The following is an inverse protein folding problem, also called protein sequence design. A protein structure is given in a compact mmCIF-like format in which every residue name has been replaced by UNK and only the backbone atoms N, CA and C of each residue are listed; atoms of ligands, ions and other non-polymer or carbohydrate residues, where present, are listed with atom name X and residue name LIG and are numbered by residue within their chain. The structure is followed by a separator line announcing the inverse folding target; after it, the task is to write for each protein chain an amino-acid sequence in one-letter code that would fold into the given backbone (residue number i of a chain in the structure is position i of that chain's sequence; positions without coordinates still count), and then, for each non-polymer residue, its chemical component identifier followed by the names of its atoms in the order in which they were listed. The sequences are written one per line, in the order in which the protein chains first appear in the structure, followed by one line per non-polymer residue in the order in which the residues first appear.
data_IF_256184989548
#
_entry.id   IF_256184989548
#
_cell.length_a   1.000
_cell.length_b   1.000
_cell.length_c   1.000
_cell.angle_alpha   90.00
_cell.angle_beta   90.00
_cell.angle_gamma   90.00
#
_symmetry.space_group_name_H-M   'P 1'
#
loop_
_entity.id
_entity.type
_entity.pdbx_description
1 polymer ?
#
# COMPACT_ATOMS: atom_id res chain seq x y z
N UNK A 1 -8.27 -2.52 7.99
CA UNK A 1 -9.25 -3.75 8.17
C UNK A 1 -10.93 -3.42 7.62
N UNK A 2 -11.09 -2.32 8.26
CA UNK A 2 -12.30 -1.84 7.99
C UNK A 2 -12.96 -1.03 6.52
N UNK A 3 -11.78 -0.53 6.20
CA UNK A 3 -11.73 0.13 4.95
C UNK A 3 -12.15 -0.93 3.78
N UNK A 4 -11.30 -1.47 3.86
CA UNK A 4 -11.34 -3.00 2.66
C UNK A 4 -12.70 -3.90 3.09
N UNK A 5 -13.43 -3.19 4.20
CA UNK A 5 -14.75 -4.46 4.07
C UNK A 5 -15.49 -3.36 3.66
N UNK A 6 -15.55 -2.06 3.94
CA UNK A 6 -16.42 -1.14 3.67
C UNK A 6 -16.54 -0.82 2.05
N UNK A 7 -14.95 -1.60 1.19
CA UNK A 7 -15.15 -0.45 -0.36
C UNK A 7 -14.70 -2.00 -1.08
N UNK A 8 -15.44 -3.45 -0.66
CA UNK A 8 -15.42 -4.71 -1.63
C UNK A 8 -16.26 -3.79 -3.04
N UNK A 9 -17.25 -3.41 -2.93
CA UNK A 9 -17.76 -2.88 -4.47
C UNK A 9 -17.10 -2.10 -5.51
N UNK A 10 -15.92 -2.15 -4.73
CA UNK A 10 -14.76 -0.71 -5.57
C UNK A 10 -13.44 -1.69 -5.83
N UNK A 11 -13.41 -2.14 -6.79
CA UNK A 11 -12.46 -3.54 -7.39
C UNK A 11 -10.89 -2.79 -6.93
N UNK A 12 -10.03 -3.40 -5.74
CA UNK A 12 -8.39 -2.44 -5.54
C UNK A 12 -8.95 -1.27 -5.10
N UNK A 13 -9.70 -0.57 -5.22
CA UNK A 13 -9.54 1.29 -4.22
C UNK A 13 -9.86 0.56 -3.06
N UNK A 14 -8.69 0.60 -2.68
CA UNK A 14 -8.78 0.47 -0.73
C UNK A 14 -7.46 1.74 -0.24
N UNK A 15 -7.91 2.33 1.15
CA UNK A 15 -6.75 3.12 1.25
C UNK A 15 -5.46 2.90 2.06
N UNK A 16 -5.75 1.02 2.61
CA UNK A 16 -4.86 0.59 3.43
C UNK A 16 -3.67 0.72 3.13
N UNK A 17 -3.58 0.55 1.78
CA UNK A 17 -1.67 1.06 1.01
C UNK A 17 -1.47 2.47 1.54
N UNK A 18 -2.38 3.74 0.99
CA UNK A 18 -1.57 4.84 1.86
C UNK A 18 -1.81 4.25 3.03
N UNK A 19 -2.25 3.99 4.35
CA UNK A 19 -2.23 4.11 5.31
C UNK A 19 -0.73 3.16 5.89
N UNK A 20 -0.57 2.46 5.28
CA UNK A 20 0.74 1.26 5.46
C UNK A 20 1.67 2.00 5.21
N UNK A 21 2.13 3.20 3.93
CA UNK A 21 3.09 3.52 3.44
C UNK A 21 3.54 5.02 4.32
N UNK A 22 2.29 5.36 5.18
CA UNK A 22 2.03 6.77 5.75
C UNK A 22 2.77 5.95 7.23
N UNK A 23 2.25 5.15 7.73
CA UNK A 23 2.93 4.68 8.86
C UNK A 23 4.32 4.07 8.82
N UNK A 24 4.58 2.99 7.62
CA UNK A 24 6.08 3.07 7.58
C UNK A 24 7.09 4.26 7.55
N UNK A 25 6.62 5.96 6.56
CA UNK A 25 7.56 6.82 6.96
C UNK A 25 7.31 7.67 8.34
N UNK A 26 6.25 7.60 8.92
CA UNK A 26 6.53 8.03 10.05
C UNK A 26 6.92 7.37 11.73
N UNK A 27 6.96 5.93 11.33
CA UNK A 27 7.41 5.01 12.86
C UNK A 27 8.34 4.03 11.90
N UNK A 28 8.82 4.05 10.45
CA UNK A 28 9.39 2.67 9.86
C UNK A 28 8.81 1.40 9.66
N UNK A 29 10.03 0.63 9.16
CA UNK A 29 9.16 -0.32 8.58
C UNK A 29 8.51 -1.29 9.15
N UNK A 30 9.54 -1.72 10.59
CA UNK A 30 9.00 -2.36 11.07
C UNK A 30 6.84 -2.56 11.67
N UNK A 31 7.03 -1.13 12.11
CA UNK A 31 5.32 -0.72 12.39
C UNK A 31 4.75 -0.74 10.74
N UNK A 32 5.01 -0.52 9.46
CA UNK A 32 3.99 -0.74 8.57
C UNK A 32 3.94 -2.21 8.19
N UNK A 33 4.89 -2.63 8.21
CA UNK A 33 4.83 -4.22 7.84
C UNK A 33 3.70 -4.93 8.65
N UNK A 34 4.15 -4.56 10.12
CA UNK A 34 3.05 -5.31 10.72
C UNK A 34 1.76 -5.22 11.06
N UNK A 35 1.35 -3.49 10.49
CA UNK A 35 -0.18 -3.40 10.17
C UNK A 35 -0.80 -4.15 9.26
N UNK A 36 0.27 -3.83 7.84
CA UNK A 36 0.00 -4.37 6.98
C UNK A 36 -0.50 -6.61 7.21
N UNK A 37 0.78 -6.59 7.70
CA UNK A 37 -0.07 -8.17 8.29
C UNK A 37 -1.20 -8.61 8.78
N UNK A 38 -1.04 -7.81 10.12
CA UNK A 38 -2.79 -7.68 11.08
C UNK A 38 -3.81 -7.04 9.80
N UNK A 39 -3.58 -6.88 9.23
CA UNK A 39 -5.18 -5.83 8.79
C UNK A 39 -4.78 -6.94 6.91
N UNK A 40 -4.12 -7.89 7.15
CA UNK A 40 -4.58 -8.52 5.47
C UNK A 40 -5.18 -9.93 6.36
N UNK A 41 -4.28 -10.07 7.37
CA UNK A 41 -4.85 -11.66 8.01
C UNK A 41 -6.21 -11.41 8.46
N UNK A 42 -6.54 -10.60 9.57
CA UNK A 42 -7.53 -10.33 9.79
C UNK A 42 -9.08 -9.93 8.86
N UNK A 43 -8.79 -9.75 8.08
CA UNK A 43 -9.46 -9.45 6.43
C UNK A 43 -9.74 -10.03 5.91
N UNK A 44 -8.91 -10.68 5.91
CA UNK A 44 -9.27 -12.59 4.99
C UNK A 44 -9.68 -13.53 5.56
N UNK A 45 -9.68 -13.40 6.88
CA UNK A 45 -10.06 -14.08 8.21
C UNK A 45 -11.81 -14.10 7.89
N UNK A 46 -12.31 -12.85 7.52
CA UNK A 46 -13.88 -12.39 7.09
C UNK A 46 -14.29 -12.40 6.03
N UNK A 47 -13.41 -12.39 4.76
CA UNK A 47 -13.73 -12.46 3.95
C UNK A 47 -13.25 -13.86 3.08
N UNK A 48 -12.24 -14.21 2.98
CA UNK A 48 -11.68 -15.18 2.08
C UNK A 48 -10.36 -15.46 2.98
N UNK A 49 -9.46 -16.63 3.39
CA UNK A 49 -8.29 -17.31 3.24
C UNK A 49 -7.95 -17.80 2.30
N UNK A 50 -6.61 -18.05 1.93
CA UNK A 50 -6.14 -18.90 0.63
C UNK A 50 -4.49 -18.42 0.45
N UNK A 51 -3.81 -19.14 -0.82
CA UNK A 51 -2.62 -18.63 -0.82
C UNK A 51 -2.28 -17.52 -1.31
N UNK A 52 -3.63 -16.60 -1.70
CA UNK A 52 -3.36 -15.29 -1.66
C UNK A 52 -2.93 -14.25 -0.95
N UNK A 53 -3.03 -15.12 0.53
CA UNK A 53 -2.84 -13.99 2.12
C UNK A 53 -1.25 -14.41 1.75
N UNK A 54 -0.63 -15.59 1.92
CA UNK A 54 0.86 -14.94 1.93
C UNK A 54 1.53 -13.92 0.53
N UNK A 55 0.85 -14.35 -0.98
CA UNK A 55 1.22 -13.33 -1.80
C UNK A 55 0.72 -11.35 -1.10
N UNK A 56 0.13 -11.36 -0.73
CA UNK A 56 -0.56 -9.71 -0.07
C UNK A 56 0.32 -9.42 0.62
N UNK A 57 0.86 -10.34 1.77
CA UNK A 57 2.14 -10.27 2.77
C UNK A 57 3.54 -10.04 2.20
N UNK A 58 3.49 -10.79 1.39
CA UNK A 58 5.12 -10.25 0.70
C UNK A 58 4.89 -9.19 -0.31
N UNK A 59 3.28 -8.60 -0.84
CA UNK A 59 3.45 -7.71 -1.93
C UNK A 59 3.33 -6.01 -0.71
N UNK A 60 2.76 -6.41 0.22
CA UNK A 60 2.44 -5.09 1.07
C UNK A 60 4.09 -5.11 2.13
N UNK A 61 5.30 -5.74 2.40
CA UNK A 61 6.11 -5.77 2.70
C UNK A 61 7.20 -5.01 2.47
N UNK A 62 6.88 -5.34 0.66
CA UNK A 62 8.26 -4.80 -0.13
C UNK A 62 7.36 -3.28 -0.36
N UNK A 63 6.47 -2.96 -0.41
CA UNK A 63 5.82 -1.71 -0.24
C UNK A 63 6.41 -1.00 0.75
N UNK A 64 6.80 -1.40 1.51
CA UNK A 64 6.73 -1.06 3.40
C UNK A 64 8.54 -0.76 3.04
N UNK A 65 9.15 -1.26 2.58
CA UNK A 65 10.45 -1.68 2.02
C UNK A 65 10.66 -0.26 1.44
N UNK A 66 10.05 -0.43 0.09
CA UNK A 66 9.97 0.82 -0.69
C UNK A 66 10.10 2.35 0.14
N UNK A 67 9.34 2.01 0.86
CA UNK A 67 8.98 3.57 1.78
C UNK A 67 9.52 4.02 2.22
N UNK A 68 9.85 3.21 2.87
CA UNK A 68 11.69 3.05 3.95
C UNK A 68 12.26 4.08 3.44
N UNK A 69 12.80 3.68 1.97
CA UNK A 69 13.86 4.48 1.09
C UNK A 69 13.52 6.06 1.01
N UNK A 70 12.25 6.54 0.82
CA UNK A 70 11.40 7.67 1.23
C UNK A 70 11.40 8.23 2.64
N UNK A 71 11.82 7.37 3.70
CA UNK A 71 11.75 8.38 4.82
C UNK A 71 12.52 9.10 5.48
N UNK A 72 13.99 9.06 4.47
CA UNK A 72 14.51 10.69 4.84
C UNK A 72 14.10 12.19 4.02
N UNK A 73 13.44 11.72 3.03
CA UNK A 73 12.53 12.86 2.25
C UNK A 73 11.25 13.15 2.96
N UNK A 74 10.71 12.45 3.64
CA UNK A 74 9.01 12.25 4.60
C UNK A 74 9.93 13.20 5.36
N UNK A 75 10.76 13.16 6.55
CA UNK A 75 11.32 13.91 7.55
C UNK A 75 11.92 15.14 7.34
N UNK A 76 11.99 15.80 5.81
CA UNK A 76 12.03 16.86 5.53
C UNK A 76 11.16 17.42 4.65
N UNK A 77 10.27 16.73 5.12
CA UNK A 77 8.83 16.96 3.96
C UNK A 77 8.31 18.78 4.51
N UNK A 78 8.49 19.32 5.47
CA UNK A 78 8.28 20.58 5.46
C UNK A 78 9.36 21.83 5.10
N UNK A 79 10.29 21.38 5.34
CA UNK A 79 11.28 22.06 4.18
C UNK A 79 10.96 22.18 2.66
N UNK A 80 10.57 20.80 2.12
CA UNK A 80 10.21 21.10 0.83
C UNK A 80 9.00 20.63 0.54
N UNK A 81 7.78 21.40 0.95
CA UNK A 81 6.58 21.15 0.58
C UNK A 81 5.69 21.00 -0.82
N UNK A 82 5.88 21.62 -1.25
CA UNK A 82 6.02 21.53 -2.83
C UNK A 82 6.51 20.45 -3.91
N UNK A 83 7.74 19.57 -3.17
CA UNK A 83 8.33 18.67 -3.85
C UNK A 83 7.85 17.47 -3.18
N UNK A 84 6.89 17.60 -1.75
CA UNK A 84 6.59 16.91 -1.17
C UNK A 84 4.70 16.39 -1.36
N UNK A 85 4.03 17.74 -1.83
CA UNK A 85 2.68 17.75 -2.31
C UNK A 85 2.56 16.60 -3.40
N UNK A 86 3.67 16.70 -4.66
CA UNK A 86 3.62 15.98 -5.65
C UNK A 86 4.03 14.41 -5.68
N UNK A 87 5.45 14.03 -4.58
CA UNK A 87 6.45 13.06 -4.78
C UNK A 87 5.27 12.30 -4.22
N UNK A 88 4.99 12.21 -3.03
CA UNK A 88 4.61 11.16 -2.30
C UNK A 88 3.21 10.40 -2.80
N UNK A 89 2.47 11.14 -3.33
CA UNK A 89 0.91 10.53 -3.96
C UNK A 89 1.32 10.03 -5.53
N UNK A 90 2.40 10.52 -5.80
CA UNK A 90 2.91 9.47 -7.33
C UNK A 90 3.30 8.45 -6.84
N UNK A 91 4.69 7.93 -5.60
CA UNK A 91 5.21 6.92 -4.87
C UNK A 91 3.78 6.07 -4.45
N UNK A 92 2.65 6.60 -3.88
CA UNK A 92 1.45 5.75 -3.31
C UNK A 92 1.12 5.26 -4.69
N UNK A 93 0.79 5.70 -5.83
CA UNK A 93 0.41 5.43 -7.25
C UNK A 93 1.20 4.20 -7.22
N UNK A 94 2.65 4.94 -7.57
CA UNK A 94 3.45 3.42 -7.97
C UNK A 94 3.41 1.77 -7.57
N UNK A 95 3.37 2.51 -6.12
CA UNK A 95 3.27 1.04 -4.69
C UNK A 95 2.09 0.14 -4.97
N UNK A 96 1.03 0.82 -5.77
CA UNK A 96 -0.38 -0.10 -6.11
C UNK A 96 0.08 -1.02 -7.72
N UNK A 97 0.90 -0.59 -8.65
CA UNK A 97 1.17 -1.37 -10.18
C UNK A 97 2.41 -2.17 -9.40
N UNK A 98 3.30 -1.91 -7.96
CA UNK A 98 4.19 -2.76 -7.68
C UNK A 98 3.56 -3.96 -6.88
N UNK A 99 2.50 -3.25 -6.46
CA UNK A 99 2.16 -4.33 -5.46
C UNK A 99 1.19 -5.39 -6.61
N UNK A 100 0.36 -4.90 -7.36
CA UNK A 100 -0.03 -6.53 -8.86
C UNK A 100 1.06 -6.57 -9.57
N UNK A 101 1.71 -6.22 -9.49
CA UNK A 101 3.37 -6.86 -10.55
C UNK A 101 3.80 -7.76 -9.57
N UNK A 102 3.89 -7.49 -8.39
CA UNK A 102 4.27 -8.78 -6.91
C UNK A 102 3.58 -9.90 -7.32
N UNK A 103 2.16 -9.52 -7.00
CA UNK A 103 1.10 -10.71 -6.48
C UNK A 103 1.34 -11.11 -8.10
N UNK A 104 1.23 -10.76 -9.32
CA UNK A 104 0.73 -11.06 -10.64
C UNK A 104 2.49 -12.42 -10.39
N UNK A 105 3.88 -12.16 -10.38
CA UNK A 105 4.90 -12.69 -10.57
C UNK A 105 4.78 -14.05 -9.46
N UNK A 106 4.49 -13.59 -8.54
CA UNK A 106 3.98 -15.26 -7.37
C UNK A 106 3.11 -15.88 -7.79
N UNK A 107 1.77 -15.32 -8.36
CA UNK A 107 0.66 -16.31 -8.93
C UNK A 107 1.54 -17.04 -9.99
N UNK A 108 1.85 -16.62 -10.79
CA UNK A 108 2.14 -17.32 -12.31
C UNK A 108 3.48 -18.58 -11.98
N UNK A 109 4.27 -18.30 -10.95
CA UNK A 109 5.17 -19.23 -10.32
C UNK A 109 4.61 -20.12 -9.70
N UNK A 110 3.33 -20.05 -9.05
CA UNK A 110 2.68 -20.80 -8.63
C UNK A 110 1.57 -21.62 -9.14
N UNK A 111 1.48 -21.00 -10.64
CA UNK A 111 0.72 -21.92 -11.68
C UNK A 111 1.32 -22.58 -12.92
N UNK A 112 2.18 -23.73 -13.18
CA UNK A 112 2.98 -24.03 -14.37
C UNK A 112 1.90 -23.82 -15.64
N UNK A 113 2.73 -23.21 -16.49
CA UNK A 113 1.68 -23.04 -17.74
C UNK A 113 1.62 -21.67 -18.07
N UNK A 114 1.28 -20.99 -16.89
CA UNK A 114 0.62 -19.37 -17.86
C UNK A 114 1.83 -18.18 -17.78
N UNK A 115 1.10 -17.77 -18.66
CA UNK A 115 2.63 -16.51 -19.26
C UNK A 115 2.50 -14.90 -18.20
N UNK A 116 3.75 -15.05 -17.51
CA UNK A 116 3.45 -13.77 -17.17
C UNK A 116 3.12 -12.23 -17.75
N UNK A 117 3.83 -12.15 -18.94
CA UNK A 117 2.77 -10.50 -19.71
C UNK A 117 1.28 -10.79 -19.77
N UNK A 118 0.64 -12.26 -20.36
CA UNK A 118 -0.09 -11.96 -20.65
C UNK A 118 -1.41 -11.97 -19.22
N UNK A 119 -0.65 -12.37 -17.89
CA UNK A 119 -0.99 -12.30 -16.83
C UNK A 119 -1.58 -10.80 -16.44
N UNK A 120 -0.31 -10.69 -16.46
CA UNK A 120 -0.14 -9.29 -15.58
C UNK A 120 -1.01 -8.10 -16.70
N UNK A 121 -0.93 -8.10 -18.18
CA UNK A 121 -1.67 -7.22 -18.99
C UNK A 121 -3.05 -7.19 -18.69
N UNK A 122 -3.98 -8.71 -18.29
CA UNK A 122 -4.98 -8.56 -17.36
C UNK A 122 -5.58 -8.08 -16.62
N UNK A 123 -4.59 -8.24 -15.47
CA UNK A 123 -4.53 -7.28 -14.61
C UNK A 123 -4.19 -5.53 -14.38
N UNK A 124 -4.13 -5.34 -15.46
CA UNK A 124 -3.34 -3.76 -15.31
C UNK A 124 -4.79 -2.91 -14.89
N UNK A 125 -5.46 -3.17 -15.72
CA UNK A 125 -6.80 -2.50 -14.97
C UNK A 125 -6.99 -1.87 -13.58
N UNK A 126 -7.12 -3.59 -13.14
CA UNK A 126 -7.26 -3.56 -11.36
C UNK A 126 -5.95 -2.77 -10.86
N UNK A 127 -4.64 -2.99 -11.38
CA UNK A 127 -4.02 -1.91 -10.59
C UNK A 127 -3.96 -0.37 -11.11
N UNK A 128 -4.37 0.07 -12.12
CA UNK A 128 -4.98 1.24 -12.18
C UNK A 128 -5.90 1.77 -11.43
N UNK A 129 -7.11 1.03 -10.77
CA UNK A 129 -7.67 1.51 -10.28
C UNK A 129 -7.04 1.99 -8.38
N UNK A 130 -6.18 1.07 -8.39
CA UNK A 130 -5.15 0.61 -7.29
C UNK A 130 -4.60 1.80 -6.74
N UNK A 131 -3.66 2.26 -8.17
CA UNK A 131 -3.21 3.57 -8.24
C UNK A 131 -3.65 4.70 -8.18
N UNK A 132 -4.74 4.75 -9.02
CA UNK A 132 -5.43 5.93 -9.11
C UNK A 132 -5.81 6.73 -7.64
N UNK A 133 -6.52 5.39 -6.83
CA UNK A 133 -7.24 5.36 -5.29
C UNK A 133 -6.04 5.54 -4.16
N UNK A 134 -5.06 5.09 -4.70
CA UNK A 134 -3.68 5.45 -3.70
C UNK A 134 -3.71 6.99 -3.64
N UNK A 135 -3.39 7.48 -5.20
CA UNK A 135 -3.09 8.52 -5.11
C UNK A 135 -4.32 9.59 -4.62
N UNK A 136 -5.79 9.45 -4.96
CA UNK A 136 -6.80 10.14 -4.25
C UNK A 136 -6.89 9.73 -2.74
N UNK A 137 -6.44 8.53 -2.17
CA UNK A 137 -6.53 8.62 -0.73
C UNK A 137 -5.32 9.40 0.04
N UNK A 138 -4.63 9.40 -0.65
CA UNK A 138 -2.75 10.00 -0.50
C UNK A 138 -3.35 11.37 0.29
N UNK A 139 -4.00 12.45 -0.78
CA UNK A 139 -4.22 13.54 -1.03
C UNK A 139 -5.30 14.37 0.26
N UNK A 140 -6.28 12.98 0.33
CA UNK A 140 -7.45 12.89 1.20
C UNK A 140 -7.31 12.97 2.84
N UNK A 141 -6.26 11.75 3.06
CA UNK A 141 -5.99 11.21 4.15
C UNK A 141 -4.66 11.80 5.11
N UNK A 142 -3.93 12.22 4.52
CA UNK A 142 -3.08 12.79 4.47
C UNK A 142 -2.79 13.70 5.57
N UNK A 143 -3.35 14.71 4.95
CA UNK A 143 -3.36 16.25 5.64
C UNK A 143 -4.64 15.87 6.86
N UNK A 144 -5.38 15.06 6.78
CA UNK A 144 -6.06 14.72 7.98
C UNK A 144 -5.30 14.36 9.39
N UNK A 145 -4.42 12.85 9.02
CA UNK A 145 -3.57 12.42 9.74
C UNK A 145 -2.48 13.44 10.46
N UNK A 146 -1.92 14.02 9.60
CA UNK A 146 -0.75 15.26 9.96
C UNK A 146 -1.45 16.20 10.84
N UNK A 147 -2.72 16.53 10.59
CA UNK A 147 -3.20 17.87 11.81
C UNK A 147 -3.64 16.40 13.18
N UNK A 148 -4.22 15.50 13.17
CA UNK A 148 -4.33 15.01 14.57
C UNK A 148 -2.94 14.08 14.97
N UNK A 149 -1.75 14.16 14.34
CA UNK A 149 -0.69 14.38 15.07
C UNK A 149 -0.62 13.08 16.41
N UNK A 150 -1.56 11.79 15.33
CA UNK A 150 -1.41 10.13 16.92
C UNK A 150 -0.21 10.02 17.33
N UNK A 151 1.12 10.23 16.63
CA UNK A 151 2.52 9.89 16.76
C UNK A 151 3.38 10.46 17.69
N UNK A 152 3.32 11.91 17.83
CA UNK A 152 4.03 13.06 18.35
C UNK A 152 4.81 12.10 19.92
N UNK A 153 4.10 11.65 20.53
CA UNK A 153 4.26 10.81 21.81
C UNK A 153 5.05 9.68 21.65
N UNK A 154 4.95 9.26 20.20
CA UNK A 154 6.05 7.99 20.27
C UNK A 154 7.53 8.43 19.57
N UNK A 155 7.31 9.60 19.09
CA UNK A 155 8.73 10.44 19.12
C UNK A 155 9.72 10.60 20.27
N UNK A 156 9.32 10.88 21.33
CA UNK A 156 9.81 11.02 22.47
C UNK A 156 10.37 9.68 23.05
#
# INVERSE_FOLDING_TARGET
MISRLGMLALPNVQPITVVVIWMTLELGWGYGASISILSILISNLLISMGPWTLYQIISFSIVCLCATLLSPLWKKRARYPKVSFFIFPIFAGLMGYLYGFIISGIWVLSMPGLNFWIYYANGILFDTYHALGNIAFWILLIPIFERLNPFEKLKK
#
